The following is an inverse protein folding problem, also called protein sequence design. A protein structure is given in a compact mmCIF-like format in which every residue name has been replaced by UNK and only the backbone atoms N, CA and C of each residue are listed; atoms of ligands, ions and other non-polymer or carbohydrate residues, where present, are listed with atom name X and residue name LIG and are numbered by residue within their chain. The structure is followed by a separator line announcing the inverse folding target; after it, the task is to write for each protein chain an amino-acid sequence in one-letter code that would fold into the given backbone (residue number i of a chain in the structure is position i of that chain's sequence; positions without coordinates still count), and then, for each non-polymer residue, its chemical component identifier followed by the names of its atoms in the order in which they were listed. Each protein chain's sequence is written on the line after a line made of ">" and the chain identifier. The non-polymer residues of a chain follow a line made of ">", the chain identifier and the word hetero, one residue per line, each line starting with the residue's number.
data_IF_024135167053
#
_entry.id   IF_024135167053
#
_cell.length_a   1.000
_cell.length_b   1.000
_cell.length_c   1.000
_cell.angle_alpha   90.00
_cell.angle_beta   90.00
_cell.angle_gamma   90.00
#
_symmetry.space_group_name_H-M   'P 1'
#
loop_
_entity.id
_entity.type
_entity.pdbx_description
1 polymer ?
#
# COMPACT_ATOMS: atom_id res chain seq x y z
N UNK A 1 -26.18 -32.00 -18.28
CA UNK A 1 -25.06 -30.86 -17.15
C UNK A 1 -24.31 -31.69 -17.12
N UNK A 2 -22.67 -31.37 -17.78
CA UNK A 2 -21.42 -31.63 -17.23
C UNK A 2 -21.21 -30.97 -16.05
N UNK A 3 -20.51 -31.65 -14.83
CA UNK A 3 -20.46 -30.61 -13.55
C UNK A 3 -18.94 -29.79 -13.93
N UNK A 4 -19.25 -28.50 -13.19
CA UNK A 4 -17.76 -27.83 -13.84
C UNK A 4 -16.46 -28.37 -13.12
N UNK A 5 -16.27 -29.49 -12.16
CA UNK A 5 -15.34 -30.44 -11.47
C UNK A 5 -15.22 -30.95 -12.94
N UNK A 6 -15.37 -31.74 -13.66
CA UNK A 6 -15.14 -32.16 -14.76
C UNK A 6 -14.79 -31.48 -15.92
N UNK A 7 -14.76 -30.26 -16.57
CA UNK A 7 -14.27 -29.41 -17.28
C UNK A 7 -12.53 -28.64 -16.78
N UNK A 8 -13.19 -28.55 -15.63
CA UNK A 8 -12.21 -28.39 -14.65
C UNK A 8 -10.92 -28.96 -14.68
N UNK A 9 -10.86 -30.46 -14.91
CA UNK A 9 -9.98 -31.45 -14.73
C UNK A 9 -9.37 -31.99 -16.30
N UNK A 10 -10.06 -31.70 -16.74
CA UNK A 10 -9.80 -31.92 -18.39
C UNK A 10 -8.67 -31.10 -18.67
N UNK A 11 -9.20 -29.46 -18.60
CA UNK A 11 -8.32 -28.54 -18.90
C UNK A 11 -7.02 -28.30 -18.23
N UNK A 12 -6.76 -28.87 -17.20
CA UNK A 12 -5.58 -28.88 -16.34
C UNK A 12 -4.53 -29.86 -16.41
N UNK A 13 -5.09 -31.03 -17.56
CA UNK A 13 -4.39 -31.97 -18.12
C UNK A 13 -3.38 -31.35 -19.49
N UNK A 14 -4.01 -30.17 -19.90
CA UNK A 14 -3.38 -29.34 -21.20
C UNK A 14 -2.74 -28.72 -21.37
N UNK A 15 -2.07 -28.53 -19.67
CA UNK A 15 -1.24 -27.07 -19.40
C UNK A 15 0.23 -27.53 -19.12
N UNK A 16 1.36 -27.18 -19.60
CA UNK A 16 2.45 -27.89 -19.49
C UNK A 16 2.68 -27.50 -18.04
N UNK A 17 3.02 -28.53 -17.01
CA UNK A 17 3.86 -28.24 -15.67
C UNK A 17 3.92 -26.92 -14.73
N UNK A 18 2.67 -26.30 -14.60
CA UNK A 18 2.25 -25.38 -13.91
C UNK A 18 2.98 -26.12 -12.67
N UNK A 19 3.87 -25.33 -11.65
CA UNK A 19 4.20 -25.46 -10.43
C UNK A 19 3.24 -25.53 -9.15
N UNK A 20 2.63 -26.98 -8.68
CA UNK A 20 1.94 -27.44 -7.36
C UNK A 20 1.19 -26.06 -6.96
N UNK A 21 1.95 -25.05 -6.28
CA UNK A 21 1.38 -23.97 -5.55
C UNK A 21 -0.29 -23.15 -6.63
N UNK A 22 0.19 -23.08 -7.93
CA UNK A 22 -0.43 -22.50 -8.86
C UNK A 22 -1.55 -23.18 -9.68
N UNK A 23 -1.61 -24.41 -9.99
CA UNK A 23 -2.48 -25.09 -9.82
C UNK A 23 -3.26 -25.29 -8.84
N UNK A 24 -2.83 -25.42 -7.23
CA UNK A 24 -3.93 -25.54 -6.32
C UNK A 24 -4.80 -24.27 -6.04
N UNK A 25 -4.02 -22.63 -7.00
CA UNK A 25 -5.01 -21.57 -6.70
C UNK A 25 -5.65 -21.67 -7.64
N UNK A 26 -5.85 -22.20 -9.02
CA UNK A 26 -6.17 -22.62 -9.85
C UNK A 26 -7.61 -23.54 -9.90
N UNK A 27 -7.60 -24.14 -8.73
CA UNK A 27 -8.41 -25.06 -7.99
C UNK A 27 -8.87 -24.80 -7.04
N UNK A 28 -8.53 -23.35 -6.30
CA UNK A 28 -9.43 -22.80 -5.36
C UNK A 28 -8.97 -23.26 -4.04
N UNK A 29 -7.95 -24.27 -4.37
CA UNK A 29 -7.26 -24.95 -2.99
C UNK A 29 -6.14 -24.02 -2.27
N UNK A 30 -6.62 -22.94 -1.92
CA UNK A 30 -5.48 -21.79 -1.18
C UNK A 30 -5.32 -22.16 0.21
N UNK A 31 -5.93 -23.19 0.77
CA UNK A 31 -5.72 -23.57 2.41
C UNK A 31 -4.55 -24.42 2.68
N UNK A 32 -4.16 -25.09 1.30
CA UNK A 32 -2.93 -26.25 1.01
C UNK A 32 -1.71 -25.55 0.39
N UNK A 33 -1.54 -24.21 0.34
CA UNK A 33 -0.10 -23.62 0.25
C UNK A 33 0.28 -23.19 1.61
N UNK A 34 1.54 -23.58 1.17
CA UNK A 34 2.58 -23.63 2.11
C UNK A 34 3.13 -22.08 2.01
N UNK A 35 3.49 -21.50 2.80
CA UNK A 35 4.60 -20.03 2.31
C UNK A 35 6.00 -20.53 2.53
N UNK A 36 7.34 -20.40 2.17
CA UNK A 36 7.01 -18.74 1.62
C UNK A 36 5.96 -19.29 -0.75
N UNK A 37 5.52 -18.22 -0.66
CA UNK A 37 5.03 -18.19 -2.22
C UNK A 37 6.45 -17.25 -2.53
N UNK A 38 5.85 -18.30 -4.22
CA UNK A 38 6.99 -17.72 -5.44
C UNK A 38 6.59 -16.33 -5.56
N UNK A 39 7.13 -15.72 -6.39
CA UNK A 39 7.11 -14.65 -7.11
C UNK A 39 5.64 -14.71 -8.26
N UNK A 40 6.14 -15.92 -8.72
CA UNK A 40 5.47 -16.08 -10.08
C UNK A 40 4.00 -16.92 -9.35
N UNK A 41 3.86 -17.31 -8.13
CA UNK A 41 2.69 -17.67 -7.89
C UNK A 41 1.65 -16.41 -7.29
N UNK A 42 2.66 -15.53 -6.92
CA UNK A 42 2.16 -14.33 -6.40
C UNK A 42 1.92 -13.81 -7.90
N UNK A 43 2.20 -13.12 -9.06
CA UNK A 43 1.80 -12.76 -9.74
C UNK A 43 0.59 -13.30 -10.47
N UNK A 44 0.44 -14.55 -10.48
CA UNK A 44 -0.88 -15.19 -11.29
C UNK A 44 -1.96 -15.19 -9.49
N UNK A 45 -1.90 -14.94 -8.86
CA UNK A 45 -2.56 -14.71 -7.87
C UNK A 45 -3.47 -13.28 -8.06
N UNK A 46 -2.37 -12.45 -8.11
CA UNK A 46 -2.87 -11.00 -8.41
C UNK A 46 -3.02 -10.31 -9.73
N UNK A 47 -2.70 -11.11 -10.67
CA UNK A 47 -3.49 -11.26 -12.50
C UNK A 47 -4.98 -12.30 -12.24
N UNK A 48 -5.37 -12.92 -11.49
CA UNK A 48 -6.73 -13.44 -11.60
C UNK A 48 -7.76 -12.78 -10.94
N UNK A 49 -7.64 -11.65 -9.76
CA UNK A 49 -8.42 -10.59 -9.02
C UNK A 49 -9.18 -11.33 -8.49
N UNK A 50 -9.23 -12.73 -7.94
CA UNK A 50 -10.21 -13.16 -7.17
C UNK A 50 -9.76 -12.99 -5.49
N UNK A 51 -10.95 -12.06 -5.43
CA UNK A 51 -10.98 -11.30 -3.38
C UNK A 51 -11.15 -12.30 -2.49
N UNK A 52 -11.86 -13.74 -3.14
CA UNK A 52 -12.16 -14.69 -2.35
C UNK A 52 -10.59 -15.39 -1.61
N UNK A 53 -9.94 -15.67 -2.80
CA UNK A 53 -8.63 -16.42 -2.67
C UNK A 53 -7.97 -15.64 -1.98
N UNK A 54 -7.81 -14.55 -1.93
CA UNK A 54 -6.72 -13.26 -1.11
C UNK A 54 -7.28 -13.21 -0.01
N UNK A 55 -8.38 -12.99 -0.01
CA UNK A 55 -9.14 -12.95 1.46
C UNK A 55 -8.54 -14.22 2.29
N UNK A 56 -8.19 -15.85 2.04
CA UNK A 56 -8.09 -16.98 2.42
C UNK A 56 -6.89 -16.57 3.04
N UNK A 57 -6.01 -16.70 1.55
CA UNK A 57 -4.37 -15.97 1.68
C UNK A 57 -4.27 -15.02 2.81
N UNK A 58 -4.46 -13.80 3.14
CA UNK A 58 -4.67 -12.78 3.78
C UNK A 58 -4.80 -13.54 5.49
N UNK A 59 -5.72 -14.50 5.43
CA UNK A 59 -6.17 -15.14 6.81
C UNK A 59 -4.99 -16.02 7.17
N UNK A 60 -4.28 -16.45 6.32
CA UNK A 60 -3.24 -17.41 6.41
C UNK A 60 -1.69 -16.40 6.75
N UNK A 61 -1.47 -15.67 5.79
CA UNK A 61 -0.76 -14.25 6.20
C UNK A 61 -0.63 -13.46 7.38
N UNK A 62 -2.07 -13.16 7.27
CA UNK A 62 -2.33 -12.70 8.76
C UNK A 62 -1.71 -13.08 10.26
N UNK A 63 -1.09 -14.58 10.05
CA UNK A 63 0.27 -14.51 11.16
C UNK A 63 1.85 -14.24 11.10
N UNK A 64 1.87 -13.77 9.95
CA UNK A 64 3.22 -13.19 9.67
C UNK A 64 3.42 -11.39 9.43
N UNK A 65 3.48 -10.57 10.30
CA UNK A 65 3.62 -9.13 9.78
C UNK A 65 5.05 -8.71 8.68
N UNK A 66 5.71 -9.42 8.61
CA UNK A 66 6.80 -9.21 7.34
C UNK A 66 6.60 -9.66 6.12
N UNK A 67 5.29 -10.84 5.81
CA UNK A 67 4.63 -11.08 4.63
C UNK A 67 3.80 -9.39 4.39
N UNK A 68 3.18 -8.80 5.03
CA UNK A 68 2.02 -7.76 4.55
C UNK A 68 3.16 -6.77 4.43
N UNK A 69 4.25 -6.25 4.54
CA UNK A 69 4.81 -5.51 4.08
C UNK A 69 5.94 -5.65 2.78
N UNK A 70 5.92 -7.27 2.52
CA UNK A 70 6.25 -7.61 1.28
C UNK A 70 5.51 -7.60 0.56
N UNK A 71 4.02 -8.26 0.29
CA UNK A 71 2.81 -7.83 -0.33
C UNK A 71 2.59 -6.25 -0.74
N UNK A 72 2.45 -5.53 -0.22
CA UNK A 72 2.27 -3.93 -0.02
C UNK A 72 3.65 -3.36 -1.03
N UNK A 73 4.85 -3.68 -0.99
CA UNK A 73 5.92 -3.38 -1.43
C UNK A 73 5.48 -3.88 -2.91
N UNK A 74 5.14 -4.98 -3.22
CA UNK A 74 4.51 -5.62 -4.36
C UNK A 74 3.87 -4.76 -5.13
N UNK A 75 2.76 -4.55 -3.90
CA UNK A 75 1.46 -4.01 -4.70
C UNK A 75 1.54 -2.09 -5.42
N UNK A 76 2.64 -1.53 -4.68
CA UNK A 76 3.32 -0.35 -4.63
C UNK A 76 3.97 -0.20 -5.80
N UNK A 77 4.73 -1.07 -6.26
CA UNK A 77 6.08 -0.67 -7.32
C UNK A 77 4.92 -1.04 -8.60
N UNK A 78 4.33 -2.34 -8.68
CA UNK A 78 3.01 -2.30 -9.54
C UNK A 78 2.34 -1.84 -9.80
N UNK A 79 1.79 -1.09 -8.88
CA UNK A 79 0.43 -0.18 -9.15
C UNK A 79 -0.67 -0.75 -9.17
N UNK A 80 -0.81 -1.93 -7.95
CA UNK A 80 -1.94 -3.18 -7.99
C UNK A 80 -2.95 -2.16 -7.19
N UNK A 81 -3.73 -1.64 -7.43
CA UNK A 81 -4.75 -1.44 -7.01
C UNK A 81 -5.85 -1.82 -5.86
N UNK A 82 -6.11 -2.85 -6.75
CA UNK A 82 -7.14 -4.50 -6.15
C UNK A 82 -6.78 -4.81 -4.50
N UNK A 83 -5.26 -4.47 -4.55
CA UNK A 83 -4.53 -5.48 -3.43
C UNK A 83 -3.98 -4.58 -2.12
N UNK A 84 -3.94 -3.22 -2.75
CA UNK A 84 -4.07 -2.24 -2.31
C UNK A 84 -5.51 -2.21 -1.12
N UNK A 85 -6.13 -1.75 -2.13
CA UNK A 85 -7.93 -1.62 -1.48
C UNK A 85 -8.17 -2.64 -0.53
N UNK A 86 -7.90 -4.12 -0.85
CA UNK A 86 -8.21 -5.14 0.15
C UNK A 86 -7.79 -5.17 1.15
N UNK A 87 -6.18 -4.96 1.43
CA UNK A 87 -4.98 -4.65 2.23
C UNK A 87 -5.44 -3.99 3.50
N UNK A 88 -6.28 -2.20 2.69
CA UNK A 88 -6.65 -1.55 3.39
C UNK A 88 -8.16 -1.95 4.26
N UNK A 89 -9.11 -2.47 3.27
CA UNK A 89 -10.22 -3.04 3.56
C UNK A 89 -10.32 -3.93 4.66
N UNK A 90 -9.13 -4.62 4.78
CA UNK A 90 -8.94 -5.54 5.98
C UNK A 90 -8.70 -5.21 7.31
N UNK A 91 -7.84 -3.45 7.22
CA UNK A 91 -7.21 -2.86 8.51
C UNK A 91 -8.29 -2.93 10.17
N UNK A 92 -9.14 -2.75 9.69
CA UNK A 92 -10.21 -2.75 10.75
C UNK A 92 -10.33 -4.49 11.54
N UNK A 93 -10.38 -5.68 10.89
CA UNK A 93 -10.56 -7.07 11.04
C UNK A 93 -9.45 -7.40 11.68
N UNK A 94 -8.44 -6.78 11.06
CA UNK A 94 -6.66 -6.90 11.77
C UNK A 94 -6.60 -6.30 13.08
N UNK A 95 -6.95 -4.94 13.28
CA UNK A 95 -6.94 -4.13 14.18
C UNK A 95 -7.88 -4.90 15.36
N UNK A 96 -8.66 -5.51 15.28
CA UNK A 96 -10.24 -6.34 16.16
C UNK A 96 -9.84 -7.79 16.52
N UNK A 97 -9.04 -8.31 15.52
CA UNK A 97 -9.14 -10.11 15.76
C UNK A 97 -7.53 -9.57 16.23
N UNK A 98 -6.61 -9.66 15.13
CA UNK A 98 -5.33 -9.91 15.73
C UNK A 98 -4.41 -8.99 16.41
N UNK A 99 -4.87 -7.98 17.19
CA UNK A 99 -4.08 -6.99 17.92
C UNK A 99 -2.95 -6.18 16.75
N UNK A 100 -3.49 -6.09 16.03
CA UNK A 100 -2.49 -5.20 14.85
C UNK A 100 -2.39 -3.65 15.27
N UNK A 101 -1.74 -3.32 15.38
CA UNK A 101 -1.50 -1.58 16.80
C UNK A 101 -1.22 -0.89 15.63
N UNK A 102 -0.68 0.29 15.92
CA UNK A 102 -0.17 1.79 15.69
C UNK A 102 1.35 1.00 15.00
N UNK A 103 1.75 0.57 15.97
CA UNK A 103 3.50 0.15 15.64
C UNK A 103 3.57 -1.12 14.66
N UNK A 104 2.65 -1.60 14.05
CA UNK A 104 2.66 -2.42 12.76
C UNK A 104 1.70 -1.40 11.52
N UNK A 105 1.50 -0.45 11.50
CA UNK A 105 0.39 0.62 10.75
C UNK A 105 1.53 1.53 9.95
N UNK A 106 2.60 1.54 10.87
CA UNK A 106 3.70 2.28 9.76
C UNK A 106 4.29 1.60 9.11
N UNK A 107 5.37 0.51 9.77
CA UNK A 107 5.72 0.00 8.43
C UNK A 107 5.11 -0.98 7.10
N UNK A 108 3.78 -0.63 7.66
CA UNK A 108 2.92 -1.97 6.51
C UNK A 108 2.69 -0.27 5.41
N UNK A 109 2.27 0.90 5.85
CA UNK A 109 1.85 1.86 5.13
C UNK A 109 3.10 2.41 4.28
N UNK A 110 4.76 2.33 4.82
CA UNK A 110 5.74 2.07 4.05
C UNK A 110 6.60 1.52 3.69
N UNK A 111 5.99 0.73 3.95
CA UNK A 111 6.30 -1.25 2.73
C UNK A 111 7.70 -0.91 2.60
N UNK A 112 8.56 -0.80 3.37
CA UNK A 112 10.18 -0.80 3.08
C UNK A 112 10.61 -1.79 1.82
N UNK A 113 11.37 -1.51 1.32
CA UNK A 113 12.23 -2.67 1.28
C UNK A 113 13.33 -2.73 1.44
N UNK A 114 14.38 -3.97 0.99
CA UNK A 114 15.70 -4.42 1.51
C UNK A 114 16.65 -3.00 2.14
N UNK A 115 16.86 -2.37 1.30
CA UNK A 115 17.51 -0.56 1.28
C UNK A 115 16.76 0.25 2.19
N UNK A 116 15.54 -0.18 2.89
CA UNK A 116 14.79 1.01 3.57
C UNK A 116 13.97 1.87 3.02
N UNK A 117 14.41 1.41 1.65
CA UNK A 117 13.28 2.57 0.98
C UNK A 117 11.59 2.54 0.44
N UNK A 118 10.64 3.01 1.10
CA UNK A 118 9.34 2.82 1.12
C UNK A 118 8.84 2.30 -0.09
N UNK A 119 7.85 1.63 -0.30
CA UNK A 119 7.02 1.11 -1.74
C UNK A 119 6.27 2.57 -2.08
N UNK A 120 5.93 3.19 -1.36
CA UNK A 120 4.90 4.38 -1.26
C UNK A 120 5.84 5.35 -2.15
N UNK A 121 7.08 5.53 -1.74
CA UNK A 121 8.08 6.27 -2.27
C UNK A 121 8.39 5.68 -4.23
N UNK A 122 8.40 4.34 -4.34
CA UNK A 122 8.35 4.21 -5.43
C UNK A 122 7.00 4.79 -6.35
N UNK A 123 5.96 4.54 -5.83
CA UNK A 123 4.56 4.31 -6.56
C UNK A 123 4.27 6.75 -6.99
N UNK A 124 5.24 7.16 -6.11
CA UNK A 124 5.47 8.62 -6.79
C UNK A 124 6.28 8.58 -7.91
N UNK A 125 7.40 8.12 -7.53
CA UNK A 125 8.66 8.06 -8.64
C UNK A 125 8.02 7.16 -10.12
N UNK A 126 6.76 6.27 -10.00
CA UNK A 126 6.17 5.85 -11.22
C UNK A 126 4.83 6.82 -11.48
N UNK A 127 4.49 8.00 -10.76
CA UNK A 127 3.44 8.67 -10.91
C UNK A 127 2.19 7.89 -10.76
N UNK A 128 1.99 7.22 -10.25
CA UNK A 128 0.75 6.23 -9.77
C UNK A 128 0.01 7.30 -8.57
N UNK A 129 -0.42 8.26 -9.20
CA UNK A 129 -1.58 9.12 -8.36
C UNK A 129 -2.36 8.63 -7.79
N UNK A 130 -3.24 7.32 -8.12
CA UNK A 130 -4.22 6.58 -7.38
C UNK A 130 -3.80 6.06 -6.24
N UNK A 131 -2.34 5.30 -6.50
CA UNK A 131 -2.02 4.59 -5.17
C UNK A 131 -1.55 5.35 -4.31
N UNK A 132 -1.10 6.55 -4.62
CA UNK A 132 -0.63 7.42 -3.11
C UNK A 132 -1.62 7.72 -2.29
N UNK A 133 -2.88 8.38 -3.33
CA UNK A 133 -4.44 9.14 -3.30
C UNK A 133 -5.04 7.44 -2.02
N UNK A 134 -5.27 6.60 -2.28
CA UNK A 134 -5.33 5.16 -1.44
C UNK A 134 -5.38 5.70 -0.17
N UNK A 135 -3.66 5.61 -0.07
CA UNK A 135 -2.50 5.12 1.02
C UNK A 135 -2.98 6.26 2.27
N UNK A 136 -2.64 7.47 1.55
CA UNK A 136 -2.87 8.75 2.55
C UNK A 136 -4.49 8.55 2.66
N UNK A 137 -5.43 8.65 1.97
CA UNK A 137 -7.07 8.21 2.47
C UNK A 137 -7.00 6.94 3.04
N UNK A 138 -6.49 6.07 3.09
CA UNK A 138 -6.38 4.71 4.08
C UNK A 138 -5.83 5.03 5.56
N UNK A 139 -5.21 6.04 5.22
CA UNK A 139 -4.58 6.40 6.94
C UNK A 139 -5.10 7.19 7.17
N UNK A 140 -5.90 8.52 6.81
CA UNK A 140 -7.15 9.10 7.09
C UNK A 140 -8.43 8.27 7.61
N UNK A 141 -8.53 7.58 7.00
CA UNK A 141 -10.01 7.00 7.47
C UNK A 141 -9.50 5.70 8.93
N UNK A 142 -8.44 5.47 9.06
CA UNK A 142 -7.95 4.53 9.94
C UNK A 142 -7.18 5.26 11.31
N UNK A 143 -6.56 5.67 10.96
CA UNK A 143 -5.58 6.46 11.90
C UNK A 143 -6.54 6.59 13.45
N UNK A 144 -7.80 7.09 13.25
CA UNK A 144 -8.27 6.94 14.94
C UNK A 144 -8.88 5.68 15.25
N UNK A 145 -9.11 4.41 14.25
CA UNK A 145 -8.98 3.60 14.82
C UNK A 145 -8.11 2.78 16.03
N UNK A 146 -6.74 2.98 15.05
CA UNK A 146 -4.69 2.89 15.50
C UNK A 146 -5.00 3.73 16.65
N UNK A 147 -5.90 4.69 16.84
CA UNK A 147 -5.43 5.74 17.94
C UNK A 147 -3.87 6.37 18.20
N UNK A 148 -3.51 6.43 16.25
CA UNK A 148 -2.75 7.83 16.48
C UNK A 148 -3.04 9.11 16.48
N UNK A 149 -2.00 9.63 17.12
CA UNK A 149 -1.96 10.93 18.08
C UNK A 149 -1.72 11.91 16.49
N UNK A 150 -1.29 13.21 16.68
CA UNK A 150 -1.16 14.44 15.91
C UNK A 150 0.17 14.10 15.73
N UNK A 151 1.28 13.69 16.39
CA UNK A 151 2.45 13.88 16.29
C UNK A 151 3.14 12.31 15.21
N UNK A 152 2.25 10.87 15.64
CA UNK A 152 2.53 9.84 14.66
C UNK A 152 1.94 10.10 13.04
N UNK A 153 1.14 11.11 13.50
CA UNK A 153 0.39 11.44 11.92
C UNK A 153 1.77 12.35 11.20
N UNK A 154 2.13 13.29 12.10
CA UNK A 154 3.62 14.29 11.30
C UNK A 154 4.75 13.24 10.89
N UNK A 155 5.04 12.50 12.34
CA UNK A 155 6.38 11.37 12.11
C UNK A 155 5.67 10.60 10.82
N UNK A 156 4.27 9.95 10.22
CA UNK A 156 4.66 9.98 9.07
C UNK A 156 5.06 10.60 7.86
N UNK A 157 4.24 11.82 7.81
CA UNK A 157 4.39 13.42 6.98
C UNK A 157 5.93 13.52 6.57
N UNK A 158 6.54 13.32 7.45
CA UNK A 158 7.74 14.32 8.02
C UNK A 158 9.10 12.71 7.42
N UNK A 159 8.52 11.48 7.15
CA UNK A 159 9.09 10.36 7.02
C UNK A 159 10.24 10.65 5.72
N UNK A 160 11.40 10.75 6.35
CA UNK A 160 12.76 10.80 4.68
C UNK A 160 12.88 9.70 4.10
N UNK A 161 12.83 9.53 3.00
CA UNK A 161 13.69 7.86 2.52
C UNK A 161 15.13 8.19 2.73
N UNK A 162 15.81 7.46 2.63
CA UNK A 162 17.51 7.32 2.86
C UNK A 162 17.97 8.66 2.09
N UNK A 163 17.46 8.66 0.93
CA UNK A 163 17.67 9.91 -0.23
C UNK A 163 17.31 11.11 0.27
N UNK A 164 16.65 11.34 1.92
CA UNK A 164 16.52 12.46 2.04
C UNK A 164 15.40 13.24 2.04
N UNK A 165 14.71 12.79 0.82
CA UNK A 165 13.20 13.55 0.63
C UNK A 165 12.29 12.83 1.86
N UNK A 166 11.51 14.30 1.82
CA UNK A 166 9.91 13.09 2.78
C UNK A 166 9.05 13.17 1.00
N UNK A 167 7.76 12.59 1.08
CA UNK A 167 7.29 12.19 0.02
C UNK A 167 6.80 13.72 -0.84
N UNK A 168 6.53 14.44 -0.31
CA UNK A 168 6.10 15.72 -0.45
C UNK A 168 7.66 16.31 -2.04
N UNK A 169 8.41 16.16 -0.84
CA UNK A 169 9.72 16.51 -1.25
C UNK A 169 10.20 16.06 -2.67
N UNK A 170 9.70 14.89 -2.28
CA UNK A 170 9.80 13.74 -3.77
C UNK A 170 9.08 13.81 -4.87
N UNK A 171 8.01 13.85 -4.93
CA UNK A 171 7.00 14.46 -5.79
C UNK A 171 7.26 16.20 -6.14
N UNK A 172 7.80 16.90 -5.65
CA UNK A 172 7.82 17.89 -6.52
C UNK A 172 9.13 18.16 -6.83
N UNK A 173 10.33 17.66 -6.65
CA UNK A 173 11.35 17.62 -6.95
C UNK A 173 11.53 16.74 -8.42
N UNK A 174 10.81 15.51 -8.74
CA UNK A 174 10.31 14.99 -9.81
C UNK A 174 9.07 15.75 -10.63
N UNK A 175 8.68 17.20 -10.17
CA UNK A 175 7.53 17.96 -10.95
C UNK A 175 5.81 17.05 -11.25
N UNK A 176 6.43 16.36 -10.15
CA UNK A 176 4.84 15.28 -10.29
C UNK A 176 4.16 16.57 -8.96
N UNK A 177 3.84 17.53 -9.66
CA UNK A 177 2.76 18.77 -8.83
C UNK A 177 1.47 18.45 -8.91
N UNK A 178 0.80 18.09 -8.76
CA UNK A 178 -0.42 17.30 -8.81
C UNK A 178 -0.41 16.08 -7.57
N UNK A 179 0.72 15.29 -7.38
CA UNK A 179 0.99 14.46 -6.65
C UNK A 179 1.45 15.32 -5.26
N UNK A 180 1.97 16.05 -5.38
CA UNK A 180 2.39 17.43 -4.42
C UNK A 180 1.14 17.63 -3.61
N UNK A 181 0.36 18.43 -4.61
CA UNK A 181 -0.63 19.09 -4.26
C UNK A 181 -1.66 18.41 -3.63
N UNK A 182 -1.82 16.99 -3.74
CA UNK A 182 -2.57 16.07 -3.42
C UNK A 182 -2.20 15.29 -1.74
N UNK A 183 -0.87 15.17 -1.70
CA UNK A 183 -0.30 15.54 -0.48
C UNK A 183 -0.41 16.20 0.53
N UNK A 184 -0.44 17.75 0.15
CA UNK A 184 -0.83 18.89 1.00
C UNK A 184 -1.86 18.69 1.76
N UNK A 185 -3.26 18.25 0.67
CA UNK A 185 -4.38 18.87 0.40
C UNK A 185 -4.88 17.86 1.73
N UNK A 186 -4.12 16.41 1.70
CA UNK A 186 -4.65 15.49 2.58
C UNK A 186 -4.33 15.49 3.74
N UNK A 187 -3.07 16.08 4.32
CA UNK A 187 -2.41 16.85 5.03
C UNK A 187 -3.24 17.78 6.26
N UNK A 188 -3.62 18.83 5.00
CA UNK A 188 -4.43 19.64 5.42
C UNK A 188 -6.13 19.50 6.50
N UNK A 189 -6.13 18.18 5.25
CA UNK A 189 -7.89 17.34 5.88
C UNK A 189 -7.94 16.57 6.72
N UNK A 190 -6.59 16.13 7.48
CA UNK A 190 -6.81 15.40 8.45
C UNK A 190 -5.88 16.53 9.76
N UNK A 191 -5.40 17.39 9.55
CA UNK A 191 -5.04 18.52 10.39
C UNK A 191 -6.51 18.89 11.05
N UNK A 192 -7.91 19.12 10.38
CA UNK A 192 -8.85 19.86 10.20
C UNK A 192 -9.55 18.35 10.91
N UNK A 193 -9.74 17.34 10.85
CA UNK A 193 -10.49 16.21 11.15
C UNK A 193 -9.90 15.49 12.57
N UNK A 194 -8.36 15.61 12.46
CA UNK A 194 -8.24 15.28 13.50
C UNK A 194 -7.94 16.56 15.26
N UNK A 195 -8.10 17.78 14.65
CA UNK A 195 -7.83 18.88 15.66
C UNK A 195 -6.46 19.50 16.02
N UNK A 196 -5.87 19.43 14.58
CA UNK A 196 -4.36 20.27 15.00
C UNK A 196 -4.08 20.98 14.24
N UNK A 197 -4.59 21.64 13.67
CA UNK A 197 -4.60 23.23 12.84
C UNK A 197 -3.53 23.62 13.53
N UNK A 198 -3.23 23.87 14.89
CA UNK A 198 -2.76 24.65 15.79
C UNK A 198 -1.22 24.10 15.77
N UNK A 199 -0.97 22.81 15.78
CA UNK A 199 -0.13 21.78 15.74
C UNK A 199 1.57 22.98 15.02
N UNK A 200 2.12 23.39 15.93
CA UNK A 200 3.44 23.94 15.04
C UNK A 200 4.14 23.08 14.36
N UNK A 201 4.10 21.73 14.24
CA UNK A 201 5.01 20.96 13.04
C UNK A 201 4.07 20.99 11.98
N UNK A 202 2.59 21.20 12.05
CA UNK A 202 1.65 21.14 11.45
C UNK A 202 2.00 22.15 10.19
N UNK A 203 1.81 23.42 10.93
CA UNK A 203 1.90 24.93 10.15
C UNK A 203 3.20 24.78 9.42
N UNK A 204 4.62 24.53 10.20
CA UNK A 204 5.74 25.09 9.38
C UNK A 204 5.76 23.76 8.45
N UNK A 205 5.47 22.90 8.73
CA UNK A 205 5.01 21.61 7.36
C UNK A 205 4.36 22.56 5.87
N UNK A 206 3.30 22.48 6.19
CA UNK A 206 2.53 23.39 5.68
C UNK A 206 2.95 24.40 5.11
N UNK A 207 3.45 25.36 5.80
CA UNK A 207 3.72 26.28 5.00
C UNK A 207 5.05 26.25 4.30
N UNK A 208 6.17 25.42 4.49
CA UNK A 208 6.68 24.85 3.97
C UNK A 208 6.64 24.09 2.29
N UNK A 209 5.52 23.52 2.38
CA UNK A 209 5.31 22.74 1.16
C UNK A 209 4.08 23.77 -0.13
N UNK A 210 3.55 25.00 0.77
CA UNK A 210 2.94 26.34 0.17
C UNK A 210 4.10 26.94 -0.92
N UNK A 211 4.70 27.22 0.29
CA UNK A 211 5.89 27.67 -0.48
C UNK A 211 6.77 27.18 -1.66
N UNK A 212 7.68 25.70 -1.27
CA UNK A 212 8.07 25.24 -2.72
C UNK A 212 6.33 25.35 -3.74
N UNK A 213 5.16 24.88 -3.73
CA UNK A 213 4.23 24.73 -4.58
C UNK A 213 4.11 26.07 -5.30
N UNK A 214 4.26 27.29 -4.54
CA UNK A 214 4.38 28.57 -4.95
C UNK A 214 5.78 29.01 -6.05
N UNK A 215 6.84 28.64 -5.68
CA UNK A 215 8.05 28.56 -6.71
C UNK A 215 7.89 27.89 -7.77
N UNK A 216 8.10 28.54 -9.19
CA UNK A 216 7.81 27.43 -10.45
C UNK A 216 8.63 26.51 -10.38
N UNK A 217 8.22 25.41 -10.49
CA UNK A 217 9.06 24.46 -10.55
C UNK A 217 10.06 24.23 -11.68
N UNK A 218 11.29 23.32 -10.97
CA UNK A 218 12.73 23.87 -11.30
C UNK A 218 12.70 23.26 -12.99
N UNK A 219 11.47 22.83 -13.33
CA UNK A 219 11.70 22.01 -14.52
C UNK A 219 10.50 23.46 -15.93
N UNK A 220 10.87 24.19 -15.41
CA UNK A 220 9.91 25.45 -16.23
C UNK A 220 11.38 26.44 -16.81
N UNK A 221 12.60 25.72 -17.04
CA UNK A 221 14.18 26.52 -17.48
C UNK A 221 14.15 25.54 -18.97
N UNK A 222 13.42 25.88 -19.92
CA UNK A 222 13.11 24.93 -21.56
C UNK A 222 15.33 25.12 -22.30
#
# INVERSE_FOLDING_TARGET
>A
KWSNDHVINQSVAIIPALPKEQLLMLKGSVDEITPPLSPATMNLLMAMGQNHQLTQLMIQLQKMPELHRTEMLTAYNSGHMNVINTIFNALPTLFNTFKFDKKNMKPLLLANNSNEYPGLFSAIQHKQQNVVETVYLALSNHARLFGFTAEDIMDFWQHKAPQKYSAFELAFELGHRVIAELILNTLNKMAESFGFTDNPRYIAEKNYMEALLKKASPHTVR
#
